data_IF_551994760086
#
_entry.id   IF_551994760086
#
_cell.length_a   1.000
_cell.length_b   1.000
_cell.length_c   1.000
_cell.angle_alpha   90.00
_cell.angle_beta   90.00
_cell.angle_gamma   90.00
#
_symmetry.space_group_name_H-M   'P 1'
#
loop_
_entity.id
_entity.type
_entity.pdbx_description
1 polymer ?
#
# COMPACT_ATOMS: atom_id res chain seq x y z
N UNK A 1 19.31 -5.31 -19.97
CA UNK A 1 18.80 -5.82 -21.15
C UNK A 1 16.99 -4.79 -21.54
N UNK A 2 17.42 -4.66 -22.47
CA UNK A 2 15.71 -3.76 -22.89
C UNK A 2 14.26 -4.59 -22.60
N UNK A 3 13.80 -4.22 -21.52
CA UNK A 3 12.69 -4.97 -21.90
C UNK A 3 11.67 -5.06 -22.89
N UNK A 4 11.12 -6.24 -23.34
CA UNK A 4 10.61 -6.44 -24.00
C UNK A 4 9.05 -5.79 -24.19
N UNK A 5 8.68 -5.22 -25.41
CA UNK A 5 7.45 -4.58 -25.49
C UNK A 5 6.23 -5.38 -25.58
N UNK A 6 6.27 -6.48 -25.06
CA UNK A 6 5.23 -7.23 -24.42
C UNK A 6 5.16 -7.04 -23.09
N UNK A 7 6.31 -6.99 -21.80
CA UNK A 7 5.92 -6.55 -20.88
C UNK A 7 5.36 -5.51 -20.51
N UNK A 8 5.37 -4.14 -21.76
CA UNK A 8 4.71 -3.23 -21.11
C UNK A 8 3.00 -2.99 -21.25
N UNK A 9 2.67 -3.72 -22.75
CA UNK A 9 1.71 -3.78 -23.17
C UNK A 9 0.68 -4.60 -22.44
N UNK A 10 1.22 -5.95 -21.50
CA UNK A 10 0.42 -6.76 -21.11
C UNK A 10 -0.63 -6.02 -19.85
N UNK A 11 -0.24 -5.46 -19.13
CA UNK A 11 -1.00 -4.70 -18.06
C UNK A 11 -1.86 -3.84 -18.60
N UNK A 12 -1.68 -2.87 -19.44
CA UNK A 12 -2.35 -2.43 -20.30
C UNK A 12 -3.60 -2.84 -20.98
N UNK A 13 -3.09 -4.17 -21.51
CA UNK A 13 -4.25 -4.89 -22.22
C UNK A 13 -5.13 -5.19 -21.13
N UNK A 14 -4.61 -5.80 -19.65
CA UNK A 14 -5.30 -6.24 -18.58
C UNK A 14 -6.41 -5.12 -18.06
N UNK A 15 -5.61 -3.85 -18.17
CA UNK A 15 -6.79 -2.71 -17.79
C UNK A 15 -7.56 -2.50 -18.73
N UNK A 16 -7.50 -2.58 -19.80
CA UNK A 16 -8.69 -2.00 -20.89
C UNK A 16 -9.85 -3.26 -20.82
N UNK A 17 -9.09 -4.28 -21.10
CA UNK A 17 -10.20 -5.58 -20.82
C UNK A 17 -11.19 -5.31 -19.69
N UNK A 18 -10.36 -4.89 -18.59
CA UNK A 18 -11.22 -4.63 -17.13
C UNK A 18 -12.25 -3.68 -17.61
N UNK A 19 -11.45 -2.20 -17.76
CA UNK A 19 -12.84 -1.11 -18.01
C UNK A 19 -13.61 -2.04 -19.27
N UNK A 20 -13.25 -2.39 -20.23
CA UNK A 20 -14.82 -2.44 -21.23
C UNK A 20 -15.47 -3.86 -20.90
N UNK A 21 -15.41 -4.57 -19.61
CA UNK A 21 -16.04 -5.36 -18.83
C UNK A 21 -17.25 -4.77 -17.94
N UNK A 22 -16.56 -3.75 -17.23
CA UNK A 22 -17.20 -3.05 -16.39
C UNK A 22 -18.53 -2.07 -17.19
N UNK A 23 -17.79 -1.18 -18.37
CA UNK A 23 -18.54 -0.87 -19.53
C UNK A 23 -19.96 -1.58 -20.03
N UNK A 24 -19.63 -2.76 -19.98
CA UNK A 24 -20.75 -4.01 -20.94
C UNK A 24 -21.11 -4.10 -19.50
N UNK A 25 -20.94 -4.34 -18.45
CA UNK A 25 -22.07 -4.50 -17.19
C UNK A 25 -22.61 -3.67 -16.60
N UNK A 26 -22.74 -2.23 -17.00
CA UNK A 26 -23.69 -0.94 -16.68
C UNK A 26 -24.03 -0.81 -17.51
N UNK A 27 -23.97 -0.69 -19.00
CA UNK A 27 -24.81 -0.94 -20.12
C UNK A 27 -25.84 -1.95 -20.65
N UNK A 28 -25.88 -3.21 -20.13
CA UNK A 28 -26.43 -4.16 -20.27
C UNK A 28 -27.39 -4.21 -19.09
N UNK A 29 -26.86 -3.50 -18.17
CA UNK A 29 -28.04 -3.50 -16.96
C UNK A 29 -27.86 -4.69 -16.00
N UNK A 30 -26.83 -5.44 -15.82
CA UNK A 30 -26.20 -6.44 -15.30
C UNK A 30 -26.19 -5.70 -13.82
N UNK A 31 -25.78 -4.50 -13.51
CA UNK A 31 -26.21 -3.43 -12.21
C UNK A 31 -26.67 -2.90 -12.85
N UNK A 32 -27.86 -2.58 -11.65
CA UNK A 32 -28.68 -2.11 -11.82
C UNK A 32 -28.65 -0.18 -11.76
N UNK A 33 -29.33 0.65 -12.44
CA UNK A 33 -28.85 1.96 -12.57
C UNK A 33 -28.43 2.87 -11.09
N UNK A 34 -29.88 2.59 -10.28
CA UNK A 34 -29.97 3.04 -8.41
C UNK A 34 -27.76 2.55 -8.04
N UNK A 35 -28.26 1.29 -7.87
CA UNK A 35 -27.12 0.45 -7.17
C UNK A 35 -25.48 1.02 -8.04
N UNK A 36 -25.48 1.14 -9.43
CA UNK A 36 -24.60 2.04 -9.69
C UNK A 36 -24.23 3.56 -8.95
N UNK A 37 -25.38 4.41 -9.22
CA UNK A 37 -25.28 5.46 -8.44
C UNK A 37 -24.37 5.57 -7.29
N UNK A 38 -25.16 5.02 -6.53
CA UNK A 38 -24.84 4.53 -4.99
C UNK A 38 -23.20 3.85 -4.84
N UNK A 39 -23.00 2.72 -5.70
CA UNK A 39 -21.48 2.45 -5.60
C UNK A 39 -20.44 3.68 -6.10
N UNK A 40 -21.37 4.56 -6.69
CA UNK A 40 -20.40 6.01 -7.48
C UNK A 40 -19.96 6.85 -6.12
N UNK A 41 -21.49 6.93 -5.47
CA UNK A 41 -21.20 7.74 -4.19
C UNK A 41 -20.63 7.45 -3.29
N UNK A 42 -20.07 6.20 -2.86
CA UNK A 42 -19.29 5.29 -2.14
C UNK A 42 -17.82 5.62 -3.14
N UNK A 43 -17.50 5.47 -3.85
CA UNK A 43 -16.07 5.43 -4.56
C UNK A 43 -15.40 6.70 -4.89
N UNK A 44 -16.41 7.06 -5.67
CA UNK A 44 -15.79 9.00 -6.30
C UNK A 44 -14.86 9.25 -5.25
N UNK A 45 -15.45 9.37 -4.01
CA UNK A 45 -14.46 10.24 -2.71
C UNK A 45 -13.48 9.50 -2.66
N UNK A 46 -13.05 8.71 -2.68
CA UNK A 46 -12.01 7.49 -2.47
C UNK A 46 -10.91 7.72 -3.73
N UNK A 47 -11.56 6.94 -4.71
CA UNK A 47 -10.82 7.28 -5.87
C UNK A 47 -9.78 8.68 -5.71
N UNK A 48 -11.27 10.06 -5.67
CA UNK A 48 -10.10 11.05 -5.67
C UNK A 48 -9.13 11.47 -4.37
N UNK A 49 -9.22 11.01 -3.85
CA UNK A 49 -8.51 10.88 -2.39
C UNK A 49 -6.90 10.17 -3.02
N UNK A 50 -6.86 8.94 -3.55
CA UNK A 50 -5.79 7.98 -4.12
C UNK A 50 -5.43 9.20 -5.52
N UNK A 51 -5.34 9.69 -6.39
CA UNK A 51 -5.61 10.68 -6.84
C UNK A 51 -4.81 11.90 -6.33
N UNK A 52 -5.04 12.33 -5.71
CA UNK A 52 -4.38 13.66 -4.33
C UNK A 52 -3.07 13.26 -4.16
N UNK A 53 -3.27 12.13 -2.83
CA UNK A 53 -2.09 11.67 -2.10
C UNK A 53 -1.44 11.32 -3.42
N UNK A 54 -1.52 10.52 -4.17
CA UNK A 54 -0.11 10.14 -5.46
C UNK A 54 0.39 11.42 -6.29
N UNK A 55 -0.37 12.37 -5.95
CA UNK A 55 0.36 13.54 -7.00
C UNK A 55 1.38 14.27 -5.76
N UNK A 56 0.47 14.45 -4.53
CA UNK A 56 1.33 14.87 -3.06
C UNK A 56 2.64 14.50 -2.89
N UNK A 57 2.94 12.81 -3.24
CA UNK A 57 3.89 11.83 -2.82
C UNK A 57 4.95 11.85 -4.34
N UNK A 58 4.60 12.49 -5.81
CA UNK A 58 5.02 12.27 -6.84
C UNK A 58 5.88 13.78 -6.54
N UNK A 59 5.17 15.06 -6.18
CA UNK A 59 5.65 15.50 -6.56
C UNK A 59 6.60 16.17 -5.09
N UNK A 60 6.34 15.81 -3.86
CA UNK A 60 7.58 15.57 -2.90
C UNK A 60 8.31 15.01 -3.06
N UNK A 61 8.45 13.61 -3.86
CA UNK A 61 9.74 13.05 -4.52
C UNK A 61 10.45 13.53 -5.37
N UNK A 62 10.03 14.49 -6.34
CA UNK A 62 10.46 15.63 -7.26
C UNK A 62 11.12 16.52 -6.74
N UNK A 63 10.78 17.09 -5.45
CA UNK A 63 11.50 18.05 -4.80
C UNK A 63 12.42 17.45 -4.08
N UNK A 64 12.68 15.96 -4.03
CA UNK A 64 13.81 15.47 -3.41
C UNK A 64 13.73 15.65 -1.79
N UNK A 65 12.53 15.43 -1.20
CA UNK A 65 11.70 14.85 0.61
C UNK A 65 12.44 13.71 0.64
N UNK A 66 12.20 12.35 -0.25
CA UNK A 66 12.79 11.42 0.18
C UNK A 66 14.23 10.80 0.49
N UNK A 67 14.46 11.50 -0.89
CA UNK A 67 15.89 11.59 -0.92
C UNK A 67 16.81 12.56 0.41
N UNK A 68 16.19 13.57 0.84
CA UNK A 68 17.16 14.46 2.12
C UNK A 68 16.48 13.29 3.43
N UNK A 69 15.66 12.71 3.11
CA UNK A 69 15.19 12.13 4.21
C UNK A 69 15.86 10.90 4.37
N UNK A 70 16.47 10.48 3.53
CA UNK A 70 17.53 9.20 3.03
C UNK A 70 18.92 9.41 3.84
N UNK A 71 19.66 10.52 3.26
CA UNK A 71 20.71 11.17 3.71
C UNK A 71 20.53 11.16 5.53
N UNK A 72 19.54 12.48 5.72
CA UNK A 72 19.16 12.10 7.06
C UNK A 72 19.33 10.43 7.84
N UNK A 73 19.15 9.76 7.65
CA UNK A 73 19.03 8.27 8.59
C UNK A 73 19.99 8.30 8.12
N UNK A 74 21.10 8.09 6.89
CA UNK A 74 22.26 7.32 7.12
C UNK A 74 23.51 8.18 7.48
N UNK A 75 23.06 9.27 8.06
CA UNK A 75 23.85 10.05 8.90
C UNK A 75 23.57 10.21 10.67
N UNK A 76 22.19 9.53 11.19
CA UNK A 76 21.55 9.42 11.99
C UNK A 76 22.24 7.58 12.57
N UNK A 77 22.32 7.08 11.22
CA UNK A 77 22.98 5.09 11.15
C UNK A 77 24.39 5.38 11.63
N UNK A 78 24.89 6.58 11.87
CA UNK A 78 26.36 6.55 12.03
C UNK A 78 27.73 5.26 11.83
N UNK A 79 27.18 5.03 10.42
CA UNK A 79 28.33 3.94 9.78
C UNK A 79 27.52 2.41 10.50
N UNK A 80 26.45 2.41 11.53
CA UNK A 80 25.94 0.90 11.80
C UNK A 80 24.77 0.57 11.11
N UNK A 81 25.31 -0.39 9.99
CA UNK A 81 24.18 -0.90 9.00
C UNK A 81 22.65 -1.16 10.08
N UNK A 82 23.34 -1.86 11.54
CA UNK A 82 22.08 -2.37 12.00
C UNK A 82 20.91 -0.84 12.30
N UNK A 83 21.68 -0.44 12.35
CA UNK A 83 20.83 1.09 13.15
C UNK A 83 19.96 1.79 11.65
N UNK A 84 20.92 2.18 10.53
CA UNK A 84 20.32 2.34 9.31
C UNK A 84 19.15 1.61 9.19
N UNK A 85 19.32 0.56 9.54
CA UNK A 85 18.24 -0.89 9.14
C UNK A 85 16.94 -0.68 10.43
N UNK A 86 17.19 -0.19 11.14
CA UNK A 86 15.84 0.11 11.93
C UNK A 86 15.08 1.06 11.20
N UNK A 87 16.22 2.24 11.10
CA UNK A 87 15.75 3.82 10.41
C UNK A 87 15.08 3.43 9.01
N UNK A 88 15.30 2.56 8.53
CA UNK A 88 14.79 2.47 7.07
C UNK A 88 13.48 1.49 7.36
N UNK A 89 12.96 0.82 8.46
CA UNK A 89 12.09 0.51 8.37
C UNK A 89 10.80 0.99 9.00
N UNK A 90 11.52 2.35 9.91
CA UNK A 90 10.44 3.33 9.97
C UNK A 90 10.20 3.84 9.27
N UNK A 91 10.88 4.11 8.25
CA UNK A 91 10.96 4.94 7.21
C UNK A 91 9.51 4.60 6.31
N UNK A 92 9.81 3.24 6.07
CA UNK A 92 8.66 2.52 5.44
C UNK A 92 7.81 1.98 6.27
N UNK A 93 7.62 2.09 7.40
CA UNK A 93 6.33 2.44 8.34
C UNK A 93 5.61 3.31 7.98
N UNK A 94 6.24 4.36 8.40
CA UNK A 94 5.51 5.78 8.58
C UNK A 94 5.21 6.15 7.31
N UNK A 95 5.88 6.07 6.43
CA UNK A 95 5.53 6.31 4.80
C UNK A 95 4.75 5.32 4.36
N UNK A 96 3.97 4.31 4.62
CA UNK A 96 2.69 3.25 4.04
C UNK A 96 1.84 3.66 5.07
N UNK A 97 1.74 3.89 6.14
CA UNK A 97 0.93 4.63 7.33
C UNK A 97 0.37 5.75 6.93
N UNK A 98 0.85 6.45 5.95
CA UNK A 98 0.61 8.13 6.04
C UNK A 98 0.64 8.42 4.59
N UNK A 99 1.12 7.91 3.79
CA UNK A 99 1.24 8.15 2.37
C UNK A 99 1.02 7.56 1.01
N UNK A 100 0.46 5.75 1.84
CA UNK A 100 0.14 5.03 1.23
C UNK A 100 1.16 3.38 0.43
N UNK A 101 1.05 1.86 0.91
CA UNK A 101 1.53 1.16 0.04
C UNK A 101 2.47 1.35 -0.97
N UNK A 102 1.50 1.88 -2.01
CA UNK A 102 1.99 2.34 -3.47
C UNK A 102 3.23 3.04 -3.55
N UNK A 103 2.90 4.57 -2.58
CA UNK A 103 3.99 5.22 -2.41
C UNK A 103 5.17 4.83 -1.94
N UNK A 104 5.07 3.84 -0.93
CA UNK A 104 6.42 2.99 -0.19
C UNK A 104 6.88 2.10 -1.31
N UNK A 105 5.77 1.41 -2.00
CA UNK A 105 6.51 0.95 -3.15
C UNK A 105 7.68 1.38 -4.07
N UNK A 106 6.95 2.61 -4.90
CA UNK A 106 7.34 3.27 -6.17
C UNK A 106 8.14 4.48 -5.44
N UNK A 107 8.45 4.99 -4.35
CA UNK A 107 8.74 6.35 -4.48
C UNK A 107 10.33 6.07 -2.68
N UNK A 108 9.63 5.24 -1.75
CA UNK A 108 10.83 4.89 -0.61
C UNK A 108 11.44 3.86 -1.45
N UNK A 109 11.28 2.65 -2.14
CA UNK A 109 12.19 1.19 -2.61
C UNK A 109 13.13 2.46 -3.60
N UNK A 110 12.98 2.99 -4.08
CA UNK A 110 14.57 3.58 -5.24
C UNK A 110 15.26 3.94 -4.40
N UNK A 111 14.82 4.86 -3.26
CA UNK A 111 15.52 5.80 -2.42
C UNK A 111 16.32 4.83 -1.70
N UNK A 112 15.71 4.13 -0.65
CA UNK A 112 16.18 3.08 0.19
C UNK A 112 17.31 2.20 -0.61
N UNK A 113 17.24 1.47 -1.82
CA UNK A 113 17.64 0.76 -3.35
C UNK A 113 19.21 1.75 -3.12
N UNK A 114 19.21 2.86 -3.08
CA UNK A 114 20.11 3.46 -3.91
C UNK A 114 21.01 4.11 -2.45
N UNK A 115 20.59 3.95 -1.62
CA UNK A 115 21.17 4.73 -0.49
C UNK A 115 22.08 3.12 0.27
N UNK A 116 21.20 2.03 -0.08
CA UNK A 116 22.14 0.58 -0.18
C UNK A 116 23.34 0.73 -0.65
N UNK A 117 23.04 0.75 -2.06
CA UNK A 117 23.87 0.74 -2.68
C UNK A 117 25.59 2.13 -2.81
N UNK A 118 24.85 2.83 -2.45
CA UNK A 118 25.99 4.16 -2.34
C UNK A 118 26.76 3.29 -1.01
N UNK A 119 25.79 3.82 0.21
CA UNK A 119 27.25 3.08 1.33
C UNK A 119 27.18 1.59 1.27
N UNK A 120 27.30 0.78 0.21
CA UNK A 120 28.20 -0.26 -0.42
C UNK A 120 27.82 -1.82 0.33
N UNK A 121 26.26 -1.60 0.37
CA UNK A 121 25.99 -3.20 1.01
C UNK A 121 24.42 -3.87 -0.01
N UNK A 122 24.84 -4.87 0.31
CA UNK A 122 23.17 -5.71 -0.50
C UNK A 122 22.15 -4.75 -0.54
N UNK A 123 21.83 -3.97 -1.37
CA UNK A 123 20.29 -3.63 -2.01
C UNK A 123 18.85 -4.85 -0.98
N UNK A 124 19.24 -6.16 -1.60
CA UNK A 124 17.86 -6.97 -1.40
C UNK A 124 17.42 -7.17 0.10
N UNK A 125 17.67 -6.75 1.10
CA UNK A 125 17.03 -6.86 2.36
C UNK A 125 16.31 -5.30 2.65
N UNK A 126 17.11 -4.99 1.65
CA UNK A 126 16.26 -2.91 1.89
C UNK A 126 15.14 -3.26 1.51
N UNK A 127 14.87 -3.56 -0.08
CA UNK A 127 14.21 -3.90 -0.98
C UNK A 127 12.80 -4.71 -0.37
N UNK A 128 13.48 -5.91 -0.03
CA UNK A 128 12.48 -6.62 0.56
C UNK A 128 11.46 -6.35 1.92
N UNK A 129 12.21 -5.43 2.85
CA UNK A 129 11.66 -4.57 3.82
C UNK A 129 10.59 -3.62 3.36
N UNK A 130 10.55 -2.90 2.22
CA UNK A 130 10.29 -1.95 1.65
C UNK A 130 8.47 -2.67 1.40
N UNK A 131 8.75 -3.25 0.71
CA UNK A 131 7.24 -4.08 0.09
C UNK A 131 6.58 -4.80 1.38
N UNK A 132 7.16 -5.58 1.86
CA UNK A 132 6.58 -6.48 3.22
C UNK A 132 6.32 -5.15 4.16
N UNK A 133 6.50 -3.99 4.50
CA UNK A 133 6.17 -3.20 5.63
C UNK A 133 5.25 -2.42 4.71
N UNK A 134 5.30 -2.27 3.47
CA UNK A 134 4.55 -1.57 2.28
C UNK A 134 2.70 -2.42 2.47
N UNK A 135 3.13 -3.76 2.46
CA UNK A 135 1.90 -4.49 3.17
C UNK A 135 1.18 -4.28 3.89
N UNK A 136 2.36 -5.02 5.46
CA UNK A 136 1.86 -5.01 6.72
C UNK A 136 1.68 -3.68 7.56
N UNK A 137 2.50 -2.76 7.47
CA UNK A 137 1.97 -1.72 7.86
C UNK A 137 0.43 -1.00 7.31
N UNK A 138 0.19 -1.43 5.80
CA UNK A 138 -0.89 -0.56 5.51
C UNK A 138 -1.85 -0.57 6.47
N UNK A 139 -2.31 -1.56 7.51
CA UNK A 139 -3.34 -1.64 7.89
C UNK A 139 -3.16 -0.63 9.19
N UNK A 140 -2.53 0.13 9.59
CA UNK A 140 -2.47 1.54 10.48
C UNK A 140 -3.31 2.28 10.36
N UNK A 141 -3.42 3.03 9.37
CA UNK A 141 -4.56 4.38 8.86
C UNK A 141 -4.95 3.98 8.02
N UNK A 142 -6.51 4.30 7.93
CA UNK A 142 -7.55 4.27 6.48
C UNK A 142 -6.71 4.73 4.98
N UNK A 143 -5.68 5.47 5.35
CA UNK A 143 -5.01 6.31 4.29
C UNK A 143 -3.94 5.49 3.86
N UNK A 144 -3.79 4.32 4.40
CA UNK A 144 -2.74 3.72 3.70
C UNK A 144 -2.71 2.89 2.74
N UNK A 145 -4.11 2.40 2.56
CA UNK A 145 -4.28 1.22 1.55
C UNK A 145 -6.22 1.72 1.01
N UNK A 146 -6.01 1.42 -0.05
CA UNK A 146 -7.60 1.50 -0.21
C UNK A 146 -8.69 0.60 0.20
N UNK A 147 -8.18 -0.62 0.16
CA UNK A 147 -9.53 -1.60 1.27
C UNK A 147 -9.35 -1.27 2.34
N UNK A 148 -8.30 -0.50 3.21
CA UNK A 148 -7.99 -0.07 4.71
C UNK A 148 -9.67 1.60 4.67
N UNK A 149 -9.10 2.41 3.56
CA UNK A 149 -9.58 3.03 3.24
C UNK A 149 -11.46 2.86 2.99
N UNK A 150 -11.85 2.19 2.28
CA UNK A 150 -13.21 1.28 2.25
C UNK A 150 -14.07 0.93 3.29
N UNK A 151 -12.58 -0.56 3.82
CA UNK A 151 -13.20 -0.40 5.39
C UNK A 151 -13.77 0.44 6.30
N UNK A 152 -12.97 1.75 6.58
CA UNK A 152 -13.08 2.65 7.43
C UNK A 152 -14.24 3.61 7.28
N UNK A 153 -14.76 3.45 6.12
CA UNK A 153 -16.23 4.05 6.13
C UNK A 153 -17.23 3.01 6.44
N UNK A 154 -17.19 2.11 7.08
CA UNK A 154 -18.29 1.11 7.85
C UNK A 154 -17.82 0.73 9.22
N UNK A 155 -16.96 1.87 9.88
CA UNK A 155 -17.03 2.39 11.39
C UNK A 155 -17.91 3.73 11.47
N UNK A 156 -19.10 2.85 12.48
CA UNK A 156 -19.62 4.09 13.34
C UNK A 156 -18.64 5.63 13.63
N UNK A 157 -17.79 5.04 14.15
CA UNK A 157 -17.08 5.99 14.50
C UNK A 157 -15.75 6.59 14.04
N UNK A 158 -15.86 6.17 12.92
CA UNK A 158 -14.66 6.89 11.87
C UNK A 158 -13.80 6.58 12.10
N UNK A 159 -12.65 7.09 11.65
CA UNK A 159 -11.13 6.89 11.58
C UNK A 159 -10.58 6.60 12.96
N UNK A 160 -10.63 6.98 14.11
CA UNK A 160 -10.66 6.53 15.20
C UNK A 160 -10.77 5.31 15.85
N UNK A 161 -12.01 4.78 15.80
CA UNK A 161 -12.54 3.61 15.96
C UNK A 161 -11.84 2.51 15.68
N UNK A 162 -12.10 2.66 13.61
CA UNK A 162 -10.98 2.16 12.55
C UNK A 162 -9.41 1.70 13.50
N UNK A 163 -8.78 2.88 14.43
CA UNK A 163 -7.38 2.70 14.59
C UNK A 163 -7.82 1.92 15.91
N UNK A 164 -8.58 2.24 16.80
CA UNK A 164 -8.69 1.48 18.11
C UNK A 164 -8.77 -0.34 18.03
N UNK A 165 -9.47 -0.68 16.70
CA UNK A 165 -9.35 -2.08 16.53
C UNK A 165 -8.04 -2.78 15.57
N UNK A 166 -7.47 -1.97 14.73
CA UNK A 166 -6.37 -1.82 13.90
C UNK A 166 -5.27 -1.77 14.43
N UNK A 167 -4.73 -1.09 15.50
CA UNK A 167 -3.67 -0.84 15.86
C UNK A 167 -2.68 -1.93 16.44
N UNK A 168 -3.39 -2.93 16.95
CA UNK A 168 -2.92 -4.06 18.36
C UNK A 168 -2.30 -5.01 16.94
N UNK A 169 -3.07 -4.95 15.62
CA UNK A 169 -3.24 -6.44 14.80
C UNK A 169 -2.14 -6.23 13.88
N UNK A 170 -1.93 -4.48 13.40
CA UNK A 170 -0.84 -4.03 12.90
C UNK A 170 0.50 -3.65 13.26
N UNK A 171 0.37 -3.59 14.70
CA UNK A 171 1.91 -3.31 15.07
C UNK A 171 2.46 -4.84 15.23
N UNK A 172 1.32 -6.07 15.67
CA UNK A 172 2.18 -7.00 15.61
C UNK A 172 2.55 -7.40 14.25
N UNK A 173 1.74 -7.22 13.17
CA UNK A 173 2.16 -7.50 11.96
C UNK A 173 3.10 -7.26 11.54
N UNK A 174 3.66 -5.65 11.57
CA UNK A 174 4.74 -4.86 11.47
C UNK A 174 6.05 -5.50 12.22
N UNK A 175 6.19 -5.82 13.64
CA UNK A 175 7.15 -6.28 14.22
C UNK A 175 7.55 -7.60 13.76
N UNK A 176 6.13 -8.59 13.78
CA UNK A 176 6.65 -10.12 13.01
C UNK A 176 7.43 -9.50 11.69
N UNK A 177 7.03 -8.99 10.53
CA UNK A 177 7.79 -8.87 9.35
C UNK A 177 8.89 -8.54 9.40
N UNK A 178 9.59 -7.25 10.45
CA UNK A 178 10.43 -6.71 10.68
C UNK A 178 11.50 -7.67 11.34
N UNK A 179 11.27 -8.60 12.61
CA UNK A 179 11.67 -9.34 13.44
C UNK A 179 11.83 -11.03 12.33
N UNK A 180 11.58 -11.17 11.06
CA UNK A 180 11.48 -12.18 10.07
C UNK A 180 12.79 -11.83 9.38
N UNK A 181 12.66 -10.84 9.18
CA UNK A 181 13.27 -10.12 7.70
C UNK A 181 14.46 -9.56 8.52
N UNK A 182 14.51 -9.39 9.98
CA UNK A 182 16.12 -9.10 10.86
C UNK A 182 16.75 -10.03 11.19
N UNK A 183 15.87 -11.08 11.64
CA UNK A 183 16.62 -12.71 11.49
C UNK A 183 17.21 -13.05 10.03
N UNK A 184 16.61 -12.91 8.89
CA UNK A 184 16.90 -13.91 7.97
C UNK A 184 18.19 -13.03 7.33
N UNK A 185 18.43 -11.44 7.60
CA UNK A 185 19.21 -10.75 6.94
C UNK A 185 20.46 -10.58 7.99
N UNK A 186 20.50 -11.20 9.16
CA UNK A 186 21.14 -10.62 10.56
C UNK A 186 22.66 -10.62 9.99
N UNK A 187 23.40 -11.58 9.60
CA UNK A 187 24.73 -11.36 9.23
C UNK A 187 25.08 -10.51 8.16
N UNK A 188 24.40 -10.05 6.93
CA UNK A 188 25.16 -8.79 6.50
C UNK A 188 24.50 -8.01 7.23
N UNK A 189 23.58 -7.55 7.71
CA UNK A 189 23.32 -6.36 9.02
C UNK A 189 24.46 -6.09 10.14
N UNK A 190 25.16 -7.18 10.59
CA UNK A 190 25.83 -7.03 11.52
C UNK A 190 27.31 -6.22 10.68
N UNK A 191 27.00 -5.37 9.96
CA UNK A 191 28.36 -4.38 9.22
C UNK A 191 28.29 -2.98 9.61
N UNK A 192 29.63 -2.49 9.28
CA UNK A 192 29.39 -0.93 9.27
C UNK A 192 29.58 -0.23 7.71
N UNK A 193 28.99 0.24 7.75
CA UNK A 193 29.00 1.27 6.02
C UNK A 193 30.04 2.53 6.16
N UNK A 194 30.55 2.85 4.70
CA UNK A 194 31.11 4.51 4.86
C UNK A 194 29.55 5.36 4.82
N UNK A 195 29.92 6.49 5.38
CA UNK A 195 28.94 7.57 5.11
C UNK A 195 29.02 8.34 3.46
N UNK A 196 27.72 8.26 2.68
CA UNK A 196 27.76 8.64 1.95
C UNK A 196 28.02 10.09 1.46
N UNK A 197 28.11 10.94 0.37
CA UNK A 197 28.32 11.82 -0.05
C UNK A 197 26.36 12.25 -0.09
N UNK A 198 26.35 13.54 0.20
CA UNK A 198 25.26 14.02 0.51
C UNK A 198 25.05 14.52 -1.15
N UNK A 199 23.35 13.63 -1.32
CA UNK A 199 22.33 14.16 -2.09
C UNK A 199 22.79 15.82 -2.58
N UNK A 200 22.96 15.99 -4.51
CA UNK A 200 22.27 17.47 -4.62
C UNK A 200 21.19 18.12 -4.64
N UNK A 201 20.80 18.93 -4.01
CA UNK A 201 19.13 19.39 -4.09
C UNK A 201 19.23 20.94 -4.85
N UNK A 202 18.80 20.31 -6.13
CA UNK A 202 18.61 21.20 -6.99
C UNK A 202 17.83 23.01 -6.71
N UNK A 203 16.46 22.44 -6.00
CA UNK A 203 15.58 23.54 -5.06
C UNK A 203 15.49 23.40 -4.19
N UNK A 204 16.54 24.25 -3.02
CA UNK A 204 16.55 24.06 -1.31
C UNK A 204 14.75 24.55 -1.00
N UNK A 205 14.53 26.15 -1.71
CA UNK A 205 13.30 26.88 -1.50
C UNK A 205 11.38 25.57 -1.43
N UNK A 206 11.84 24.75 -3.03
CA UNK A 206 10.78 24.02 -3.36
C UNK A 206 10.92 22.38 -2.04
N UNK A 207 11.81 21.87 -2.07
CA UNK A 207 12.36 21.51 -0.78
C UNK A 207 11.70 21.35 0.63
N UNK A 208 11.87 22.61 0.95
CA UNK A 208 11.24 22.75 2.05
C UNK A 208 9.69 23.03 2.21
N UNK A 209 9.61 23.53 1.15
CA UNK A 209 7.98 23.81 1.04
C UNK A 209 6.89 22.55 0.69
N UNK A 210 7.38 21.78 -0.03
CA UNK A 210 6.82 20.33 -0.12
C UNK A 210 7.31 19.37 0.84
N UNK A 211 8.03 19.66 1.92
CA UNK A 211 8.43 18.79 3.39
C UNK A 211 7.15 19.77 4.29
N UNK A 212 6.89 20.98 4.05
CA UNK A 212 6.39 21.70 5.31
C UNK A 212 4.36 20.76 5.33
N UNK A 213 4.11 20.73 3.55
CA UNK A 213 2.99 20.40 3.09
C UNK A 213 2.61 19.28 3.35
N UNK A 214 3.73 18.31 3.15
CA UNK A 214 3.57 16.97 3.31
C UNK A 214 3.69 16.54 4.82
N UNK A 215 4.27 17.21 5.91
CA UNK A 215 4.28 16.96 7.31
C UNK A 215 2.85 17.34 7.41
N UNK A 216 2.25 18.69 7.60
CA UNK A 216 1.20 19.34 8.37
C UNK A 216 -0.19 18.34 7.50
N UNK A 217 -0.09 17.66 6.10
CA UNK A 217 -1.29 16.77 5.58
C UNK A 217 -1.23 15.91 6.52
N UNK A 218 -0.06 14.90 7.35
CA UNK A 218 -0.10 13.81 7.86
C UNK A 218 -1.16 14.19 9.31
N UNK A 219 -0.80 14.95 10.31
CA UNK A 219 -2.24 15.00 11.05
C UNK A 219 -3.31 15.09 10.56
N UNK A 220 -3.74 15.99 9.19
CA UNK A 220 -5.32 16.38 8.55
C UNK A 220 -5.80 15.11 8.40
N UNK A 221 -4.92 13.69 7.78
CA UNK A 221 -5.51 12.54 7.55
C UNK A 221 -5.94 12.09 8.78
N UNK A 222 -5.72 12.74 9.70
CA UNK A 222 -6.06 11.26 10.83
C UNK A 222 -7.27 12.36 12.08
N UNK A 223 -7.76 13.24 11.52
CA UNK A 223 -8.45 14.19 12.18
C UNK A 223 -9.86 14.29 12.06
N UNK A 224 -10.13 13.03 11.52
CA UNK A 224 -11.83 12.63 10.98
C UNK A 224 -12.18 13.59 9.54
N UNK A 225 -11.58 14.80 9.83
CA UNK A 225 -12.48 15.37 8.39
C UNK A 225 -12.01 14.37 6.92
N UNK A 226 -13.07 14.60 5.74
CA UNK A 226 -13.08 13.93 4.65
C UNK A 226 -11.46 13.52 4.21
N UNK A 227 -10.59 12.54 4.26
CA UNK A 227 -9.51 12.71 3.37
C UNK A 227 -9.09 12.83 2.10
N UNK A 228 -9.83 13.16 1.36
CA UNK A 228 -9.96 13.79 -0.18
C UNK A 228 -10.26 15.33 -0.06
N UNK A 229 -10.49 16.12 1.20
CA UNK A 229 -10.46 17.67 1.19
C UNK A 229 -8.54 17.89 1.60
N UNK A 230 -8.21 17.75 2.60
CA UNK A 230 -6.54 17.65 2.64
C UNK A 230 -5.46 17.22 1.99
N UNK A 231 -5.85 15.97 1.36
CA UNK A 231 -5.21 15.54 0.27
C UNK A 231 -4.87 16.15 -1.07
N UNK A 232 -6.37 16.99 -1.40
CA UNK A 232 -6.74 17.96 -2.81
C UNK A 232 -6.07 18.83 -2.11
N UNK A 233 -5.99 19.70 -1.17
CA UNK A 233 -5.57 21.03 -0.87
C UNK A 233 -3.88 20.91 -0.93
N UNK A 234 -3.83 20.15 -0.60
CA UNK A 234 -2.04 19.64 -0.74
C UNK A 234 -1.39 19.64 -1.88
N UNK A 235 -2.37 18.79 -2.72
CA UNK A 235 -2.03 18.40 -3.84
C UNK A 235 -2.05 19.91 -5.04
N UNK A 236 -3.00 20.50 -4.80
CA UNK A 236 -3.24 22.19 -5.35
C UNK A 236 -1.98 22.70 -5.08
N UNK A 237 -1.76 23.04 -3.46
CA UNK A 237 -0.67 24.08 -3.03
C UNK A 237 0.77 23.40 -3.69
N UNK A 238 0.93 21.98 -3.88
CA UNK A 238 1.89 21.46 -4.72
C UNK A 238 2.26 21.79 -6.28
N UNK A 239 0.79 21.70 -6.86
CA UNK A 239 1.32 22.00 -8.13
C UNK A 239 1.02 23.49 -8.44
N UNK A 240 0.72 24.36 -7.82
CA UNK A 240 0.88 25.61 -7.74
C UNK A 240 2.38 25.84 -7.54
N UNK A 241 3.15 25.61 -6.62
CA UNK A 241 4.59 25.54 -6.35
C UNK A 241 5.33 25.14 -7.38
N UNK A 242 5.03 24.17 -8.30
CA UNK A 242 5.57 23.09 -8.89
C UNK A 242 5.56 24.11 -10.82
N UNK A 243 4.29 24.91 -11.09
CA UNK A 243 3.55 25.68 -11.71
C UNK A 243 4.59 27.01 -11.81
N UNK A 244 5.18 27.40 -11.41
CA UNK A 244 6.04 28.38 -10.93
C UNK A 244 7.64 28.19 -10.82
N UNK A 245 8.00 26.87 -10.22
CA UNK A 245 9.39 26.66 -9.84
C UNK A 245 9.97 24.96 -11.27
N UNK A 246 9.17 24.52 -11.35
CA UNK A 246 9.46 22.97 -12.06
C UNK A 246 7.95 22.70 -13.14
N UNK A 247 7.99 23.45 -13.76
CA UNK A 247 6.77 23.03 -15.00
C UNK A 247 6.88 21.73 -15.60
N UNK A 248 8.40 21.28 -15.49
CA UNK A 248 8.77 20.01 -16.47
C UNK A 248 8.25 18.72 -15.32
N UNK A 249 7.99 19.05 -14.24
CA UNK A 249 7.45 17.82 -13.55
C UNK A 249 6.16 18.05 -13.56
N UNK A 250 4.86 18.94 -13.56
CA UNK A 250 4.00 18.51 -13.45
C UNK A 250 3.49 17.95 -15.61
N UNK A 251 3.24 16.82 -15.07
CA UNK A 251 3.12 16.00 -16.42
C UNK A 251 1.45 14.89 -16.33
N UNK A 252 1.06 14.52 -17.23
CA UNK A 252 -0.25 14.05 -17.10
C UNK A 252 -0.08 12.19 -16.49
N UNK A 253 1.74 11.92 -16.37
CA UNK A 253 1.89 10.65 -15.51
C UNK A 253 1.54 10.90 -14.04
N UNK A 254 1.35 11.99 -13.83
CA UNK A 254 1.10 12.33 -12.17
C UNK A 254 -0.57 11.55 -11.29
N UNK A 255 -1.31 11.61 -12.29
CA UNK A 255 -2.39 10.97 -12.35
C UNK A 255 -2.57 9.66 -12.25
N UNK A 256 -2.75 8.61 -11.40
CA UNK A 256 -2.41 6.94 -11.86
C UNK A 256 -3.57 6.51 -12.09
N UNK A 257 -3.81 6.87 -13.73
CA UNK A 257 -5.22 6.25 -14.53
C UNK A 257 -5.06 5.12 -14.74
N UNK A 258 -3.71 4.44 -14.72
CA UNK A 258 -4.31 2.38 -14.66
C UNK A 258 -4.70 2.16 -13.19
N UNK A 259 -4.20 2.29 -12.35
CA UNK A 259 -4.88 2.07 -10.90
C UNK A 259 -6.60 2.40 -10.80
N UNK A 260 -6.74 3.93 -11.43
CA UNK A 260 -8.05 4.22 -11.35
C UNK A 260 -8.97 3.35 -12.36
N UNK A 261 -8.44 3.18 -13.01
CA UNK A 261 -9.35 2.11 -14.26
C UNK A 261 -9.66 0.74 -13.93
N UNK A 262 -8.44 0.47 -13.07
CA UNK A 262 -8.93 -1.52 -12.36
C UNK A 262 -9.35 -0.71 -11.27
N UNK A 263 -9.28 -0.32 -10.20
CA UNK A 263 -10.25 0.02 -9.01
C UNK A 263 -11.38 0.29 -9.60
N UNK A 264 -11.97 1.68 -10.39
CA UNK A 264 -13.21 1.75 -11.10
C UNK A 264 -14.05 0.25 -11.44
N UNK A 265 -13.28 -0.49 -12.46
CA UNK A 265 -13.87 -1.84 -12.96
C UNK A 265 -13.84 -2.60 -11.98
N UNK A 266 -13.11 -2.92 -10.95
CA UNK A 266 -13.28 -4.14 -10.45
C UNK A 266 -14.37 -3.53 -9.56
N UNK A 267 -14.82 -2.47 -9.26
CA UNK A 267 -15.75 -1.81 -8.14
C UNK A 267 -17.23 -2.34 -8.83
N UNK A 268 -17.32 -2.12 -9.90
CA UNK A 268 -18.61 -2.63 -11.02
C UNK A 268 -18.39 -3.91 -11.19
N UNK A 269 -17.91 -4.67 -11.23
CA UNK A 269 -17.82 -6.02 -11.75
C UNK A 269 -17.93 -6.70 -10.58
N UNK A 270 -17.33 -6.66 -9.37
CA UNK A 270 -17.65 -6.91 -8.02
C UNK A 270 -19.36 -6.73 -7.22
N UNK A 271 -19.41 -5.29 -7.44
CA UNK A 271 -20.88 -5.15 -7.02
C UNK A 271 -21.86 -6.10 -8.34
N UNK A 272 -21.72 -5.68 -9.07
CA UNK A 272 -22.33 -7.08 -10.12
C UNK A 272 -22.13 -8.82 -9.47
N UNK A 273 -21.40 -8.85 -9.43
CA UNK A 273 -21.36 -10.20 -8.87
C UNK A 273 -22.29 -10.79 -7.91
N UNK A 274 -21.85 -9.52 -6.57
CA UNK A 274 -22.92 -9.95 -5.83
C UNK A 274 -24.06 -9.97 -5.89
N UNK A 275 -25.27 -8.90 -6.32
CA UNK A 275 -26.04 -8.92 -7.32
C UNK A 275 -26.74 -10.37 -7.91
N UNK A 276 -25.46 -10.91 -8.17
CA UNK A 276 -25.81 -12.35 -8.90
C UNK A 276 -25.03 -13.84 -7.66
N UNK A 277 -25.63 -13.43 -6.72
CA UNK A 277 -25.33 -14.52 -5.87
C UNK A 277 -23.70 -14.63 -5.40
N UNK A 278 -22.43 -13.69 -5.58
CA UNK A 278 -21.37 -14.29 -5.04
C UNK A 278 -21.11 -13.92 -3.56
N UNK A 279 -22.32 -12.68 -2.97
CA UNK A 279 -22.25 -13.35 -1.15
C UNK A 279 -22.81 -14.33 -0.39
N UNK A 280 -23.74 -15.13 -1.04
CA UNK A 280 -24.41 -16.37 -0.95
C UNK A 280 -23.19 -17.59 -0.95
N UNK A 281 -22.32 -17.66 -2.06
CA UNK A 281 -21.16 -18.57 -1.49
C UNK A 281 -20.15 -18.44 -0.73
N UNK A 282 -19.67 -17.27 -0.60
CA UNK A 282 -18.66 -16.75 0.14
C UNK A 282 -18.95 -17.19 1.07
N UNK A 283 -20.22 -16.61 1.93
CA UNK A 283 -20.87 -16.60 3.38
C UNK A 283 -20.71 -18.20 3.91
N UNK A 284 -20.86 -19.00 2.93
CA UNK A 284 -20.63 -20.66 2.99
C UNK A 284 -19.24 -21.13 3.98
N UNK A 285 -18.36 -20.87 3.12
CA UNK A 285 -16.94 -20.83 3.26
C UNK A 285 -16.34 -20.05 4.30
N UNK A 286 -16.95 -18.76 4.71
CA UNK A 286 -16.42 -17.84 5.79
C UNK A 286 -16.56 -17.69 6.80
N UNK A 287 -17.06 -18.96 7.34
CA UNK A 287 -17.52 -18.87 8.63
C UNK A 287 -18.44 -17.89 9.29
N UNK A 288 -18.73 -17.94 10.69
CA UNK A 288 -19.66 -17.23 10.95
C UNK A 288 -19.29 -16.60 12.44
N UNK A 289 -19.19 -15.37 13.15
CA UNK A 289 -19.01 -15.09 14.75
C UNK A 289 -17.21 -14.60 14.92
N UNK A 290 -17.48 -14.02 16.15
CA UNK A 290 -16.29 -13.27 16.36
C UNK A 290 -15.24 -13.73 17.17
N UNK A 291 -15.25 -15.11 17.49
CA UNK A 291 -14.33 -16.08 17.76
C UNK A 291 -12.82 -16.25 17.46
N UNK A 292 -12.06 -16.43 17.76
CA UNK A 292 -10.29 -16.20 17.57
C UNK A 292 -10.65 -17.39 16.20
N UNK A 293 -11.25 -18.47 16.22
CA UNK A 293 -11.04 -19.09 15.15
C UNK A 293 -11.60 -19.06 13.71
N UNK A 294 -12.67 -18.43 14.18
CA UNK A 294 -13.52 -17.51 12.71
C UNK A 294 -12.82 -16.42 12.06
N UNK A 295 -11.99 -15.75 13.24
CA UNK A 295 -11.55 -14.32 13.09
C UNK A 295 -10.49 -15.10 11.85
N UNK A 296 -9.88 -16.17 12.59
CA UNK A 296 -8.69 -16.30 11.83
C UNK A 296 -9.05 -17.09 10.28
N UNK A 297 -9.72 -17.96 10.61
CA UNK A 297 -10.36 -18.65 9.32
C UNK A 297 -10.40 -17.74 8.14
N UNK A 298 -11.23 -16.28 8.37
CA UNK A 298 -12.15 -15.02 7.46
C UNK A 298 -10.57 -14.80 7.22
N UNK A 299 -9.31 -14.47 7.80
CA UNK A 299 -8.24 -13.78 7.59
C UNK A 299 -6.91 -14.24 6.75
N UNK A 300 -7.70 -16.05 6.87
CA UNK A 300 -7.08 -17.50 6.10
C UNK A 300 -7.24 -16.85 4.32
N UNK A 301 -8.78 -17.26 4.42
CA UNK A 301 -9.61 -17.03 2.84
C UNK A 301 -9.11 -15.24 2.72
N UNK A 302 -9.77 -14.35 3.56
CA UNK A 302 -9.10 -13.02 2.63
C UNK A 302 -6.82 -13.07 2.19
N UNK A 303 -6.15 -14.03 3.03
CA UNK A 303 -4.67 -13.60 2.76
C UNK A 303 -4.78 -15.13 1.17
N UNK A 304 -5.22 -16.07 1.03
CA UNK A 304 -5.26 -16.82 -0.05
C UNK A 304 -6.00 -15.78 -1.20
N UNK A 305 -7.21 -15.75 -1.11
CA UNK A 305 -7.58 -14.94 -2.02
C UNK A 305 -6.82 -13.44 -2.91
N UNK A 306 -6.10 -13.20 -1.38
CA UNK A 306 -5.81 -12.15 -2.42
C UNK A 306 -4.29 -12.43 -3.06
N UNK A 307 -3.25 -13.78 -2.32
CA UNK A 307 -2.94 -14.02 -3.57
C UNK A 307 -3.09 -14.91 -4.49
N UNK A 308 -4.30 -15.22 -4.66
CA UNK A 308 -4.83 -15.35 -5.85
C UNK A 308 -5.45 -14.68 -6.56
N UNK A 309 -5.81 -13.74 -6.47
CA UNK A 309 -6.24 -12.71 -7.50
C UNK A 309 -5.67 -10.89 -7.12
N UNK A 310 -5.45 -11.11 -6.46
CA UNK A 310 -5.33 -9.58 -5.59
C UNK A 310 -6.12 -9.01 -4.42
N UNK A 311 -5.26 -8.30 -3.94
CA UNK A 311 -6.06 -7.56 -2.62
C UNK A 311 -7.35 -6.51 -2.44
N UNK A 312 -7.43 -5.91 -3.77
CA UNK A 312 -8.57 -5.30 -3.84
C UNK A 312 -9.83 -6.11 -4.24
N UNK A 313 -10.08 -7.22 -5.07
CA UNK A 313 -10.67 -7.41 -5.58
C UNK A 313 -11.45 -8.64 -3.92
N UNK A 314 -10.49 -9.34 -3.92
CA UNK A 314 -10.12 -9.51 -2.50
C UNK A 314 -10.57 -9.38 -1.70
N UNK A 315 -10.58 -7.79 -1.48
CA UNK A 315 -11.80 -7.47 0.04
C UNK A 315 -13.15 -6.87 -0.83
N UNK A 316 -13.17 -6.51 -1.62
CA UNK A 316 -14.37 -6.28 -2.36
C UNK A 316 -15.38 -7.13 -2.62
N UNK A 317 -15.04 -8.85 -2.58
CA UNK A 317 -15.37 -10.05 -2.89
C UNK A 317 -16.01 -10.15 -1.64
N UNK A 318 -15.63 -10.39 -0.47
CA UNK A 318 -15.53 -10.76 0.51
C UNK A 318 -16.00 -9.64 1.59
N UNK A 319 -16.34 -8.52 1.29
CA UNK A 319 -16.67 -7.09 2.31
C UNK A 319 -18.02 -7.94 3.09
N UNK A 320 -19.23 -8.22 2.21
CA UNK A 320 -20.26 -8.50 2.54
C UNK A 320 -20.32 -9.39 3.32
N UNK A 321 -19.53 -10.06 3.39
CA UNK A 321 -19.78 -11.55 4.81
C UNK A 321 -18.59 -11.06 5.55
N UNK A 322 -18.08 -9.87 6.03
CA UNK A 322 -17.51 -9.61 7.04
C UNK A 322 -18.69 -8.54 7.77
N UNK A 323 -19.56 -9.20 8.51
CA UNK A 323 -21.00 -8.32 9.34
C UNK A 323 -20.83 -8.05 10.27
N UNK A 324 -19.74 -7.84 11.25
CA UNK A 324 -18.91 -6.81 12.38
C UNK A 324 -18.09 -6.19 11.97
N UNK A 325 -17.29 -5.22 12.76
CA UNK A 325 -16.15 -4.57 13.05
C UNK A 325 -15.22 -5.71 13.28
N UNK A 326 -15.14 -6.33 14.03
CA UNK A 326 -14.12 -7.83 14.34
C UNK A 326 -13.88 -8.26 13.20
N UNK A 327 -14.98 -9.03 12.42
CA UNK A 327 -15.01 -9.31 11.31
C UNK A 327 -13.85 -8.58 10.07
N UNK A 328 -14.33 -7.59 9.81
CA UNK A 328 -13.91 -6.77 8.87
C UNK A 328 -11.86 -6.35 8.95
N UNK A 329 -11.82 -6.17 10.41
CA UNK A 329 -10.78 -6.24 10.24
C UNK A 329 -9.66 -7.00 10.43
N UNK A 330 -10.38 -8.48 10.71
CA UNK A 330 -10.02 -10.15 10.52
C UNK A 330 -9.83 -10.21 8.74
N UNK A 331 -10.73 -9.57 8.01
CA UNK A 331 -10.46 -9.58 6.64
C UNK A 331 -9.42 -8.51 6.19
N UNK A 332 -9.46 -7.17 6.47
CA UNK A 332 -8.33 -6.70 6.24
C UNK A 332 -6.98 -7.28 6.61
N UNK A 333 -6.56 -7.90 7.79
CA UNK A 333 -5.74 -8.72 8.10
C UNK A 333 -5.31 -9.38 6.61
N UNK A 334 -6.20 -10.38 6.24
CA UNK A 334 -5.91 -11.52 5.90
C UNK A 334 -5.29 -10.54 4.17
N UNK A 335 -6.15 -9.39 3.80
CA UNK A 335 -5.80 -9.13 2.42
C UNK A 335 -5.21 -7.88 2.42
N UNK A 336 -4.56 -7.18 3.82
CA UNK A 336 -3.53 -6.28 3.66
C UNK A 336 -2.19 -7.16 4.31
N UNK A 337 -2.15 -8.00 5.38
CA UNK A 337 -0.57 -8.22 5.87
C UNK A 337 -0.51 -9.57 4.99
N UNK A 338 -1.55 -10.56 4.08
CA UNK A 338 -1.71 -11.84 3.00
C UNK A 338 -0.66 -11.91 1.78
N UNK A 339 -0.59 -10.42 1.13
CA UNK A 339 -0.11 -10.31 0.03
C UNK A 339 1.53 -10.52 -0.02
N UNK A 340 2.30 -11.14 0.44
CA UNK A 340 3.52 -11.74 1.03
C UNK A 340 4.06 -12.92 -0.10
N UNK A 341 3.19 -13.29 -1.10
CA UNK A 341 3.74 -14.40 -1.76
C UNK A 341 3.98 -14.27 -2.94
N UNK A 342 2.67 -14.00 -3.90
CA UNK A 342 2.78 -13.82 -5.16
C UNK A 342 2.86 -12.53 -5.29
N UNK A 343 3.86 -12.40 -6.72
CA UNK A 343 3.77 -10.85 -7.01
C UNK A 343 2.98 -10.51 -7.25
N UNK A 344 1.08 -10.87 -8.04
CA UNK A 344 0.24 -9.99 -8.01
C UNK A 344 -0.66 -9.63 -6.62
N UNK A 345 0.00 -10.15 -5.71
CA UNK A 345 -1.36 -10.49 -4.28
C UNK A 345 -2.01 -8.79 -4.36
N UNK A 346 -0.71 -7.89 -4.57
CA UNK A 346 -0.81 -6.55 -4.30
C UNK A 346 -0.25 -5.28 -5.73
N UNK A 347 -1.03 -4.44 -5.91
CA UNK A 347 -0.68 -3.49 -6.78
C UNK A 347 0.81 -3.18 -6.42
N UNK A 348 1.23 -2.53 -5.16
CA UNK A 348 2.36 -1.71 -4.64
C UNK A 348 3.71 -2.83 -5.23
N UNK A 349 3.37 -4.46 -4.54
CA UNK A 349 4.49 -5.32 -4.95
C UNK A 349 5.15 -5.92 -6.72
N UNK A 350 3.74 -5.11 -7.62
CA UNK A 350 4.32 -5.43 -9.33
C UNK A 350 4.79 -3.99 -9.49
N UNK A 351 4.06 -2.69 -8.71
CA UNK A 351 5.22 -1.84 -8.77
C UNK A 351 6.65 -1.59 -8.11
N UNK A 352 6.80 -2.15 -7.36
CA UNK A 352 8.02 -2.42 -6.68
C UNK A 352 8.97 -3.59 -7.50
N UNK A 353 8.59 -4.37 -7.86
CA UNK A 353 9.19 -4.90 -8.88
C UNK A 353 9.78 -4.41 -10.09
N UNK A 354 9.12 -3.33 -10.70
CA UNK A 354 9.28 -2.33 -12.11
C UNK A 354 10.50 -1.43 -11.45
N UNK A 355 10.34 -1.17 -10.15
CA UNK A 355 11.29 -0.03 -9.52
C UNK A 355 12.40 -0.71 -9.43
N UNK A 356 12.50 -2.29 -8.88
CA UNK A 356 13.93 -2.72 -8.91
C UNK A 356 14.53 -3.13 -10.32
N UNK A 357 13.62 -3.56 -10.92
CA UNK A 357 14.26 -3.75 -12.41
C UNK A 357 14.68 -2.72 -13.09
N UNK A 358 14.20 -1.25 -12.62
CA UNK A 358 14.83 0.11 -13.69
C UNK A 358 15.75 0.27 -12.58
N UNK A 359 16.70 -0.49 -11.78
CA UNK A 359 17.72 -0.03 -11.25
C UNK A 359 18.59 -0.92 -10.99
N UNK A 360 18.44 -2.22 -11.95
CA UNK A 360 19.38 -3.34 -11.95
C UNK A 360 19.58 -4.23 -10.99
N UNK A 361 18.56 -4.02 -10.23
CA UNK A 361 18.20 -5.06 -9.11
C UNK A 361 17.48 -6.20 -9.29
N UNK A 362 17.59 -7.07 -9.05
CA UNK A 362 16.97 -8.89 -9.37
C UNK A 362 16.66 -9.25 -8.37
N UNK A 363 15.56 -9.85 -7.99
CA UNK A 363 15.54 -11.26 -6.64
C UNK A 363 14.85 -12.24 -7.68
N UNK A 364 15.03 -13.29 -7.05
CA UNK A 364 14.73 -14.35 -7.06
C UNK A 364 13.20 -14.81 -6.73
N UNK A 365 12.24 -14.58 -7.73
CA UNK A 365 10.96 -15.14 -7.18
C UNK A 365 10.20 -16.57 -6.46
N UNK A 366 11.40 -17.53 -6.80
CA UNK A 366 11.19 -18.74 -5.33
C UNK A 366 11.64 -18.38 -4.55
N UNK A 367 12.72 -17.46 -4.38
CA UNK A 367 13.20 -17.01 -2.85
C UNK A 367 11.68 -16.18 -1.91
N UNK A 368 11.43 -15.08 -2.94
CA UNK A 368 10.58 -14.21 -2.71
C UNK A 368 8.87 -14.73 -2.12
N UNK A 369 8.67 -15.89 -2.85
CA UNK A 369 7.38 -16.82 -2.50
C UNK A 369 7.96 -17.55 -1.03
N UNK A 370 9.00 -18.29 -1.24
CA UNK A 370 9.62 -19.56 0.16
C UNK A 370 9.11 -18.29 1.19
N UNK A 371 10.13 -16.91 1.33
CA UNK A 371 9.98 -16.10 2.20
C UNK A 371 8.27 -15.65 2.67
N UNK A 372 7.51 -14.94 2.00
CA UNK A 372 6.28 -15.22 1.98
C UNK A 372 5.51 -15.79 2.45
N UNK A 373 5.44 -17.20 2.06
CA UNK A 373 4.28 -17.94 3.08
C UNK A 373 5.05 -18.55 4.13
N UNK A 374 6.69 -18.52 4.79
CA UNK A 374 6.79 -18.28 6.04
C UNK A 374 6.05 -17.14 6.87
N UNK A 375 5.92 -15.75 6.15
CA UNK A 375 5.90 -14.79 6.78
C UNK A 375 4.26 -14.83 6.90
N UNK A 376 3.75 -15.05 6.03
CA UNK A 376 1.90 -15.08 6.01
C UNK A 376 1.50 -15.95 7.14
N UNK A 377 2.34 -17.49 7.25
CA UNK A 377 1.80 -18.57 8.18
C UNK A 377 2.50 -17.99 9.75
N UNK A 378 3.01 -16.86 9.45
CA UNK A 378 3.35 -16.49 11.26
C UNK A 378 2.17 -14.92 11.17
N UNK A 379 2.51 -13.94 10.20
CA UNK A 379 2.19 -12.68 10.43
C UNK A 379 0.58 -12.84 10.49
N UNK A 380 -0.55 -13.36 9.73
CA UNK A 380 -1.64 -13.42 9.76
C UNK A 380 -1.99 -13.89 10.95
N UNK A 381 -1.92 -15.27 11.41
CA UNK A 381 -2.56 -15.88 12.58
C UNK A 381 -1.79 -14.68 14.26
N UNK A 382 -0.58 -14.28 14.09
CA UNK A 382 -0.67 -13.58 15.17
C UNK A 382 -1.03 -12.01 15.82
N UNK A 383 -1.23 -11.35 14.40
CA UNK A 383 -2.27 -10.24 13.86
C UNK A 383 -3.58 -10.69 14.33
N UNK A 384 -4.26 -11.91 14.11
CA UNK A 384 -5.48 -12.00 13.83
C UNK A 384 -5.62 -12.34 15.43
N UNK A 385 -4.42 -13.17 16.10
CA UNK A 385 -4.98 -13.01 17.57
C UNK A 385 -4.73 -11.71 18.57
N UNK A 386 -3.58 -10.89 18.21
CA UNK A 386 -3.69 -9.55 18.81
C UNK A 386 -5.01 -9.22 18.83
N UNK A 387 -5.85 -8.83 17.10
CA UNK A 387 -7.06 -8.83 17.45
C UNK A 387 -7.81 -9.09 18.34
N UNK A 388 -7.70 -10.62 18.43
CA UNK A 388 -8.99 -11.17 19.49
C UNK A 388 -8.32 -11.06 20.76
N UNK A 389 -7.22 -10.41 20.87
CA UNK A 389 -7.46 -10.65 22.35
C UNK A 389 -7.42 -8.79 22.95
N UNK A 390 -7.64 -7.72 21.82
CA UNK A 390 -7.89 -6.17 21.94
C UNK A 390 -9.71 -6.11 22.22
N UNK A 391 -10.77 -6.98 21.50
CA UNK A 391 -12.28 -7.44 21.69
C UNK A 391 -12.44 -7.52 22.84
#
# INVERSE_FOLDING_TARGET
MAESPASRVAPLIATAVLVIAAVVVAATGLLPAPELLELGERVVPVLAFVVAITIVAELASEAGVFSALADRLAKLGRGRLWLLWMLVLLLAVVSTAFLSLDTTAVLVTPVVVLLAVHVGVSPIPFALATVWLANTASLFLPVSNLTSLLAARSFDGGPLQFLALTWAPALVGVVASAAILSFVFRRQLDRRYRMPTPASIPDRPLLIFSSIITALLLPLLVSGVEVAIPAGAAALLLIAAFATRRRDALRFGLVPWQALGIAGSLFVLVEAAHAHGLSELLAAVSGRGDDPLSLLQLAAIGAASANGINNLPAYLALEPVAESPARLVALLIGVNLGPLVTPWASLATLLWHERLVSLGVTISWLRFVALGLVGVAIVVPLATLALAATL
#
